data_IF_432492118890
#
_entry.id   IF_432492118890
#
_cell.length_a   1.000
_cell.length_b   1.000
_cell.length_c   1.000
_cell.angle_alpha   90.00
_cell.angle_beta   90.00
_cell.angle_gamma   90.00
#
_symmetry.space_group_name_H-M   'P 1'
#
loop_
_entity.id
_entity.type
_entity.pdbx_description
1 polymer ?
#
# COMPACT_ATOMS: atom_id res chain seq x y z
N UNK A 1 -28.34 7.56 -10.32
CA UNK A 1 -28.16 6.85 -11.34
C UNK A 1 -26.52 5.45 -10.93
N UNK A 2 -27.28 4.34 -10.50
CA UNK A 2 -26.26 3.44 -9.75
C UNK A 2 -25.40 3.22 -10.63
N UNK A 3 -24.06 3.53 -10.39
CA UNK A 3 -22.78 2.77 -10.29
C UNK A 3 -22.88 1.89 -11.75
N UNK A 4 -22.77 1.19 -12.38
CA UNK A 4 -23.24 0.03 -12.99
C UNK A 4 -21.87 -0.84 -13.53
N UNK A 5 -20.51 -0.50 -12.53
CA UNK A 5 -19.88 -1.32 -12.21
C UNK A 5 -19.55 -2.64 -11.58
N UNK A 6 -20.27 -2.77 -10.47
CA UNK A 6 -20.18 -3.82 -9.62
C UNK A 6 -20.60 -5.24 -10.49
N UNK A 7 -19.80 -6.01 -10.79
CA UNK A 7 -20.47 -7.13 -11.35
C UNK A 7 -20.75 -8.48 -10.02
N UNK A 8 -21.51 -9.33 -9.33
CA UNK A 8 -21.49 -10.02 -8.80
C UNK A 8 -21.49 -11.11 -9.83
N UNK A 9 -20.62 -12.34 -9.37
CA UNK A 9 -20.06 -12.99 -9.95
C UNK A 9 -19.89 -14.68 -8.92
N UNK A 10 -20.36 -15.61 -9.28
CA UNK A 10 -20.32 -16.99 -8.19
C UNK A 10 -19.75 -17.71 -8.78
N UNK A 11 -18.67 -18.48 -8.55
CA UNK A 11 -17.35 -19.25 -8.95
C UNK A 11 -17.95 -20.74 -8.34
N UNK A 12 -17.18 -22.13 -8.25
CA UNK A 12 -17.56 -23.28 -7.87
C UNK A 12 -16.78 -23.44 -6.98
N UNK A 13 -15.66 -22.78 -6.91
CA UNK A 13 -14.47 -22.91 -5.97
C UNK A 13 -13.46 -21.89 -5.75
N UNK A 14 -12.90 -21.48 -4.66
CA UNK A 14 -12.10 -21.01 -4.54
C UNK A 14 -10.55 -20.78 -5.34
N UNK A 15 -10.12 -21.67 -6.35
CA UNK A 15 -9.09 -22.31 -6.98
C UNK A 15 -9.03 -21.74 -8.18
N UNK A 16 -10.80 -21.46 -9.10
CA UNK A 16 -11.05 -21.34 -9.90
C UNK A 16 -11.66 -19.28 -9.88
N UNK A 17 -12.40 -18.79 -8.58
CA UNK A 17 -12.07 -17.71 -8.10
C UNK A 17 -10.50 -17.08 -8.41
N UNK A 18 -9.74 -17.81 -8.13
CA UNK A 18 -8.55 -16.96 -8.33
C UNK A 18 -7.85 -17.04 -9.64
N UNK A 19 -7.93 -18.11 -9.79
CA UNK A 19 -7.73 -18.14 -11.73
C UNK A 19 -8.72 -17.18 -12.50
N UNK A 20 -9.94 -16.62 -12.03
CA UNK A 20 -10.81 -15.63 -12.73
C UNK A 20 -9.94 -14.16 -12.43
N UNK A 21 -9.95 -13.82 -10.97
CA UNK A 21 -8.76 -12.67 -10.82
C UNK A 21 -7.75 -12.26 -11.56
N UNK A 22 -6.51 -13.56 -12.66
CA UNK A 22 -5.88 -13.42 -12.95
C UNK A 22 -6.69 -12.91 -14.50
N UNK A 23 -7.51 -14.29 -14.66
CA UNK A 23 -7.93 -13.17 -16.41
C UNK A 23 -8.59 -12.17 -16.34
N UNK A 24 -9.22 -11.51 -15.48
CA UNK A 24 -9.75 -10.25 -15.37
C UNK A 24 -8.15 -9.26 -14.92
N UNK A 25 -7.02 -9.81 -14.72
CA UNK A 25 -5.90 -8.49 -14.97
C UNK A 25 -6.27 -8.03 -13.45
N UNK A 26 -6.96 -8.52 -12.20
CA UNK A 26 -6.54 -7.87 -11.12
C UNK A 26 -5.74 -8.24 -9.87
N UNK A 27 -4.74 -8.97 -10.40
CA UNK A 27 -3.70 -9.46 -9.56
C UNK A 27 -2.70 -8.89 -10.06
N UNK A 28 -1.42 -8.42 -9.44
CA UNK A 28 -0.23 -8.04 -9.70
C UNK A 28 0.69 -9.25 -10.08
N UNK A 29 0.02 -10.16 -10.25
CA UNK A 29 1.15 -11.67 -10.37
C UNK A 29 0.79 -12.70 -10.04
N UNK A 30 0.84 -12.60 -8.63
CA UNK A 30 0.82 -13.31 -7.08
C UNK A 30 -0.77 -13.69 -6.86
N UNK A 31 -1.09 -15.06 -6.51
CA UNK A 31 -2.81 -14.97 -5.93
C UNK A 31 -2.70 -14.33 -5.18
N UNK A 32 -4.25 -14.06 -5.14
CA UNK A 32 -4.91 -12.95 -4.33
C UNK A 32 -6.01 -13.59 -3.63
N UNK A 33 -6.66 -13.11 -2.59
CA UNK A 33 -7.95 -13.31 -2.03
C UNK A 33 -9.02 -13.26 -2.99
N UNK A 34 -9.91 -13.93 -2.95
CA UNK A 34 -10.97 -13.35 -4.22
C UNK A 34 -11.75 -12.37 -2.93
N UNK A 35 -12.07 -11.44 -3.93
CA UNK A 35 -12.76 -9.89 -2.73
C UNK A 35 -14.14 -10.68 -2.75
N UNK A 36 -14.22 -11.84 -1.84
CA UNK A 36 -15.99 -11.92 -1.26
C UNK A 36 -17.15 -10.98 -0.96
N UNK A 37 -17.76 -10.78 -0.95
CA UNK A 37 -18.40 -9.56 -0.87
C UNK A 37 -18.97 -9.29 0.68
N UNK A 38 -18.74 -11.08 1.25
CA UNK A 38 -18.61 -10.95 2.77
C UNK A 38 -17.51 -10.26 3.18
N UNK A 39 -16.50 -10.51 3.11
CA UNK A 39 -15.39 -10.05 3.18
C UNK A 39 -14.90 -8.83 3.35
N UNK A 40 -15.55 -8.32 1.83
CA UNK A 40 -15.15 -6.83 1.60
C UNK A 40 -16.04 -5.89 2.28
N UNK A 41 -17.43 -6.46 3.14
CA UNK A 41 -18.20 -6.11 4.23
C UNK A 41 -17.56 -5.88 5.57
N UNK A 42 -17.47 -7.36 5.81
CA UNK A 42 -16.82 -7.02 6.81
C UNK A 42 -15.09 -5.44 7.31
N UNK A 43 -14.53 -5.21 6.21
CA UNK A 43 -13.78 -4.41 6.46
C UNK A 43 -14.05 -2.94 6.06
N UNK A 44 -15.32 -2.78 5.42
CA UNK A 44 -16.45 -1.73 5.57
C UNK A 44 -16.77 -1.51 6.90
N UNK A 45 -17.28 -2.56 7.72
CA UNK A 45 -18.16 -2.37 8.91
C UNK A 45 -16.95 -2.03 10.04
N UNK A 46 -15.44 -2.57 9.79
CA UNK A 46 -14.56 -2.26 10.27
C UNK A 46 -14.20 -0.77 10.78
N UNK A 47 -14.05 0.04 10.00
CA UNK A 47 -14.19 1.39 9.58
C UNK A 47 -15.67 2.39 9.70
N UNK A 48 -16.68 1.78 9.56
CA UNK A 48 -18.03 2.44 9.44
C UNK A 48 -18.26 3.63 8.74
N UNK A 49 -17.89 3.25 7.37
CA UNK A 49 -17.49 4.57 6.37
C UNK A 49 -18.15 4.13 5.39
N UNK A 50 -18.87 5.40 4.57
CA UNK A 50 -19.89 4.82 3.37
C UNK A 50 -19.11 4.31 2.89
N UNK A 51 -19.80 3.03 2.04
CA UNK A 51 -18.26 2.75 0.66
C UNK A 51 -18.53 3.37 -0.68
N UNK A 52 -19.46 4.16 -0.49
CA UNK A 52 -19.24 4.66 -1.62
C UNK A 52 -18.90 6.17 -1.71
N UNK A 53 -18.25 6.33 -0.53
CA UNK A 53 -17.18 8.07 -0.10
C UNK A 53 -15.72 7.54 -1.16
N UNK A 54 -15.60 8.89 -1.41
CA UNK A 54 -14.46 9.30 -2.34
C UNK A 54 -13.12 9.13 -1.33
N UNK A 55 -12.31 8.42 -1.42
CA UNK A 55 -11.05 8.80 -0.91
C UNK A 55 -9.97 9.82 -1.85
N UNK A 56 -9.88 10.19 -2.95
CA UNK A 56 -9.63 10.25 -3.62
C UNK A 56 -9.76 10.13 -5.29
N UNK A 57 -8.69 11.12 -6.22
CA UNK A 57 -9.82 11.13 -7.99
C UNK A 57 -7.85 11.07 -8.39
N UNK A 58 -7.97 10.79 -9.68
CA UNK A 58 -6.94 10.44 -10.34
C UNK A 58 -7.86 11.15 -11.84
N UNK A 59 -7.85 12.54 -12.03
CA UNK A 59 -8.10 13.21 -13.13
C UNK A 59 -7.67 12.80 -14.50
N UNK A 60 -6.82 12.71 -14.89
CA UNK A 60 -5.54 12.68 -15.97
C UNK A 60 -5.94 10.89 -16.31
N UNK A 61 -6.64 10.25 -16.00
CA UNK A 61 -7.10 8.83 -15.89
C UNK A 61 -8.67 8.53 -15.28
N UNK A 62 -9.33 9.74 -15.54
CA UNK A 62 -10.63 9.44 -14.90
C UNK A 62 -11.46 8.56 -13.80
N UNK A 63 -10.40 8.36 -12.61
CA UNK A 63 -10.63 7.53 -11.73
C UNK A 63 -11.04 8.31 -10.47
N UNK A 64 -11.73 7.19 -9.97
CA UNK A 64 -12.57 8.31 -8.53
C UNK A 64 -11.87 6.87 -7.81
N UNK A 65 -11.74 6.94 -6.63
CA UNK A 65 -11.28 6.10 -5.56
C UNK A 65 -11.88 5.96 -4.56
N UNK A 66 -12.49 5.00 -4.38
CA UNK A 66 -14.16 4.77 -2.70
C UNK A 66 -13.51 3.71 -2.04
N UNK A 67 -14.20 4.19 -1.03
CA UNK A 67 -13.62 3.25 0.01
C UNK A 67 -14.12 1.51 -0.58
N UNK A 68 -15.22 1.52 -0.86
CA UNK A 68 -15.37 -0.16 -1.55
C UNK A 68 -14.37 -1.10 -2.78
N UNK A 69 -14.16 0.05 -3.19
CA UNK A 69 -12.84 -0.27 -4.29
C UNK A 69 -11.55 -0.33 -3.56
N UNK A 70 -10.91 0.54 -2.66
CA UNK A 70 -10.12 -0.13 -1.13
C UNK A 70 -10.38 -1.09 -0.63
N UNK A 71 -11.28 -1.19 -0.39
CA UNK A 71 -11.98 -2.79 0.78
C UNK A 71 -11.86 -3.95 -0.38
N UNK A 72 -12.14 -3.55 -1.30
CA UNK A 72 -11.82 -4.89 -2.39
C UNK A 72 -10.55 -5.01 -2.61
N UNK A 73 -9.52 -3.96 -2.80
CA UNK A 73 -7.92 -4.48 -3.06
C UNK A 73 -7.10 -5.11 -1.86
N UNK A 74 -7.86 -4.30 -0.79
CA UNK A 74 -7.29 -4.64 0.59
C UNK A 74 -7.44 -6.36 0.96
N UNK A 75 -8.53 -6.59 0.96
CA UNK A 75 -8.95 -8.22 0.42
C UNK A 75 -8.38 -8.99 -0.47
N UNK A 76 -8.16 -8.45 -1.45
CA UNK A 76 -7.02 -8.87 -2.52
C UNK A 76 -5.69 -9.55 -1.96
N UNK A 77 -4.98 -8.17 -1.17
CA UNK A 77 -3.72 -8.27 -1.11
C UNK A 77 -3.79 -9.39 0.18
N UNK A 78 -4.80 -9.72 0.44
CA UNK A 78 -4.62 -10.81 2.51
C UNK A 78 -4.89 -9.63 3.59
N UNK A 79 -5.62 -8.46 3.80
CA UNK A 79 -4.93 -7.72 5.00
C UNK A 79 -6.50 -8.51 6.06
N UNK A 80 -5.70 -7.92 7.01
CA UNK A 80 -7.29 -8.03 8.12
C UNK A 80 -7.68 -6.59 8.03
N UNK A 81 -9.04 -6.81 8.77
CA UNK A 81 -9.80 -5.73 9.12
C UNK A 81 -8.94 -4.80 9.46
N UNK A 82 -8.24 -5.10 10.27
CA UNK A 82 -7.78 -3.94 11.54
C UNK A 82 -6.32 -3.24 10.71
N UNK A 83 -5.96 -4.26 9.77
CA UNK A 83 -4.90 -3.21 9.08
C UNK A 83 -5.36 -2.11 7.61
N UNK A 84 -7.18 -2.08 7.49
CA UNK A 84 -7.60 -1.36 6.78
C UNK A 84 -7.97 0.07 6.91
N UNK A 85 -7.73 1.18 8.34
CA UNK A 85 -7.46 2.33 8.63
C UNK A 85 -5.84 2.71 8.05
N UNK A 86 -4.88 1.82 8.17
CA UNK A 86 -3.96 2.15 7.42
C UNK A 86 -3.55 1.88 5.66
N UNK A 87 -4.38 1.09 5.06
CA UNK A 87 -4.32 1.10 3.49
C UNK A 87 -4.98 2.60 3.36
N UNK A 88 -6.35 2.97 3.70
CA UNK A 88 -7.25 3.87 3.12
C UNK A 88 -6.36 5.21 3.86
N UNK A 89 -5.74 5.64 4.68
CA UNK A 89 -4.38 6.72 5.24
C UNK A 89 -3.87 6.62 4.04
N UNK A 90 -3.06 5.60 4.06
CA UNK A 90 -1.90 5.27 2.54
C UNK A 90 -2.61 5.64 1.16
N UNK A 91 -3.82 5.61 1.01
CA UNK A 91 -4.74 5.78 -0.19
C UNK A 91 -4.85 7.31 -0.34
N UNK A 92 -5.65 8.00 0.64
CA UNK A 92 -5.88 9.52 1.03
C UNK A 92 -4.30 10.13 0.43
N UNK A 93 -3.53 9.82 1.28
CA UNK A 93 -1.87 10.51 1.26
C UNK A 93 -1.66 10.12 0.00
N UNK A 94 -1.69 9.16 -0.80
CA UNK A 94 -1.16 9.32 -2.07
C UNK A 94 -2.23 9.64 -3.43
N UNK A 95 -3.46 10.29 -3.10
CA UNK A 95 -4.24 10.84 -3.78
C UNK A 95 -3.88 12.37 -3.62
N UNK A 96 -3.60 12.84 -3.29
CA UNK A 96 -2.91 14.34 -3.00
C UNK A 96 -2.72 15.11 -4.27
N UNK A 97 -2.81 16.34 -4.15
CA UNK A 97 -2.37 16.87 -5.07
C UNK A 97 -0.67 16.79 -5.27
N UNK A 98 -0.41 17.45 -3.51
CA UNK A 98 0.77 17.62 -3.74
C UNK A 98 1.64 16.72 -3.65
N UNK A 99 1.45 15.11 -3.40
CA UNK A 99 1.96 14.22 -3.59
C UNK A 99 1.99 14.00 -5.14
N UNK A 100 0.92 14.33 -6.16
CA UNK A 100 1.10 14.04 -7.63
C UNK A 100 1.38 12.38 -8.09
N UNK A 101 0.04 11.68 -7.81
CA UNK A 101 0.31 10.21 -7.70
C UNK A 101 1.01 10.21 -9.98
N UNK A 102 0.47 11.02 -10.42
CA UNK A 102 1.35 10.82 -11.91
C UNK A 102 2.59 11.12 -12.39
N UNK A 103 2.96 11.65 -11.55
CA UNK A 103 4.22 11.63 -11.36
C UNK A 103 5.10 10.09 -11.19
N UNK A 104 5.27 9.59 -10.45
CA UNK A 104 5.90 8.23 -10.02
C UNK A 104 5.09 7.13 -10.56
N UNK A 105 3.99 7.52 -10.86
CA UNK A 105 2.77 5.96 -11.58
C UNK A 105 2.94 6.20 -13.58
N UNK A 106 3.21 7.70 -14.05
CA UNK A 106 3.71 7.54 -15.38
C UNK A 106 4.90 7.43 -15.90
N UNK A 107 5.92 7.20 -14.74
CA UNK A 107 7.45 7.72 -15.43
C UNK A 107 7.68 6.56 -15.68
N UNK A 108 9.07 6.45 -16.23
CA UNK A 108 9.62 5.53 -17.23
C UNK A 108 10.85 5.05 -15.96
N UNK A 109 10.72 5.69 -14.81
CA UNK A 109 11.43 5.94 -13.52
C UNK A 109 10.59 4.52 -12.71
N UNK A 110 11.18 3.71 -12.15
CA UNK A 110 10.84 2.29 -11.51
C UNK A 110 10.64 3.08 -9.90
N UNK A 111 10.29 4.00 -9.75
CA UNK A 111 9.45 4.47 -8.21
C UNK A 111 8.57 3.50 -7.95
N UNK A 112 8.27 2.86 -7.06
CA UNK A 112 6.86 2.49 -5.48
C UNK A 112 6.87 3.81 -4.88
N UNK A 113 6.26 3.17 -4.68
CA UNK A 113 4.97 3.75 -3.41
C UNK A 113 5.21 2.95 -2.07
N UNK A 114 6.40 3.71 -1.47
CA UNK A 114 6.52 3.33 -0.02
C UNK A 114 5.45 3.97 0.78
N UNK A 115 4.85 3.19 2.11
CA UNK A 115 4.41 3.28 2.95
C UNK A 115 5.25 3.77 4.14
N UNK A 116 5.60 4.58 4.73
CA UNK A 116 5.71 4.33 6.06
C UNK A 116 4.98 4.86 7.68
N UNK A 117 4.75 3.53 8.27
CA UNK A 117 3.57 3.88 9.33
C UNK A 117 4.47 3.90 10.87
N UNK A 118 4.11 5.33 11.67
CA UNK A 118 3.78 5.86 12.48
C UNK A 118 2.82 5.85 13.74
N UNK A 119 3.05 5.92 14.93
CA UNK A 119 2.67 5.65 16.45
C UNK A 119 2.05 4.57 16.59
N UNK A 120 0.90 4.40 17.56
CA UNK A 120 0.57 3.09 18.45
C UNK A 120 -0.07 2.22 17.32
N UNK A 121 -0.56 2.46 16.11
CA UNK A 121 -1.32 1.46 15.20
C UNK A 121 -0.09 0.61 14.50
N UNK A 122 0.55 0.94 14.59
CA UNK A 122 1.79 -0.19 13.99
C UNK A 122 2.47 -1.12 15.01
N UNK A 123 2.17 -1.03 15.89
CA UNK A 123 2.25 -1.67 16.94
C UNK A 123 1.18 -2.52 17.16
N UNK A 124 -0.20 -2.03 17.33
CA UNK A 124 -1.44 -2.45 17.64
C UNK A 124 -1.27 -3.51 16.67
N UNK A 125 -1.39 -3.74 15.32
CA UNK A 125 -1.30 -4.37 14.26
C UNK A 125 0.03 -5.33 14.51
N UNK A 126 0.84 -5.10 15.07
CA UNK A 126 2.19 -5.94 14.77
C UNK A 126 2.68 -5.94 13.48
N UNK A 127 2.84 -4.69 12.81
CA UNK A 127 4.07 -4.44 11.60
C UNK A 127 5.42 -4.89 12.34
N UNK A 128 6.30 -5.01 11.19
CA UNK A 128 7.83 -4.62 11.61
C UNK A 128 8.46 -3.78 11.66
N UNK A 129 8.94 -3.44 12.36
CA UNK A 129 10.13 -2.40 11.94
C UNK A 129 11.59 -2.52 12.21
N UNK A 130 12.04 -3.94 12.21
CA UNK A 130 13.29 -4.32 12.81
C UNK A 130 13.74 -5.08 11.62
N UNK A 131 14.75 -5.84 12.22
CA UNK A 131 15.75 -6.98 10.90
C UNK A 131 14.70 -7.37 9.76
N UNK A 132 14.99 -7.21 8.87
CA UNK A 132 14.55 -7.55 7.39
C UNK A 132 13.21 -6.60 7.45
N UNK A 133 13.47 -5.32 7.46
CA UNK A 133 12.36 -4.42 7.44
C UNK A 133 11.54 -4.38 6.18
N UNK A 134 12.52 -4.52 4.92
CA UNK A 134 11.63 -4.63 3.55
C UNK A 134 11.55 -6.18 3.01
N UNK A 135 12.21 -7.36 3.73
CA UNK A 135 11.80 -8.55 3.27
C UNK A 135 10.71 -9.09 3.75
N UNK A 136 10.40 -10.67 3.59
CA UNK A 136 9.13 -11.65 3.87
C UNK A 136 9.25 -11.51 5.52
N UNK A 137 7.92 -12.07 5.86
CA UNK A 137 7.69 -12.14 7.09
C UNK A 137 6.37 -11.67 8.02
N UNK A 138 6.33 -10.63 7.75
CA UNK A 138 5.27 -9.63 8.29
C UNK A 138 4.14 -10.08 7.65
N UNK A 139 2.66 -9.87 7.91
CA UNK A 139 2.22 -10.10 7.66
C UNK A 139 0.98 -8.61 6.72
N UNK A 140 1.15 -7.50 8.22
CA UNK A 140 0.65 -6.39 7.97
C UNK A 140 1.58 -5.35 7.04
N UNK A 141 3.02 -5.59 7.10
CA UNK A 141 4.12 -4.97 6.21
C UNK A 141 3.84 -5.38 4.67
N UNK A 142 3.35 -6.62 4.27
CA UNK A 142 3.38 -7.38 3.34
C UNK A 142 2.19 -6.92 2.66
N UNK A 143 1.01 -7.16 3.00
CA UNK A 143 -0.25 -7.16 2.80
C UNK A 143 -1.04 -5.79 2.52
N UNK A 144 -0.34 -4.35 3.57
CA UNK A 144 -0.77 -3.45 3.42
C UNK A 144 0.13 -2.48 1.90
N UNK A 145 1.30 -2.87 2.02
CA UNK A 145 2.26 -2.71 0.97
C UNK A 145 1.67 -3.32 -0.71
N UNK A 146 1.16 -4.54 -0.48
CA UNK A 146 0.51 -5.01 -1.53
C UNK A 146 -1.04 -4.67 -1.96
N UNK A 147 -1.48 -4.23 -0.85
CA UNK A 147 -2.81 -3.37 -1.26
C UNK A 147 -3.22 -2.21 -1.76
N UNK A 148 -2.01 -1.22 -1.65
CA UNK A 148 -1.40 -0.10 -1.74
C UNK A 148 -1.35 -0.24 -3.92
N UNK A 149 -0.21 -1.41 -3.47
CA UNK A 149 -0.15 -1.95 -5.06
C UNK A 149 -1.18 -2.24 -6.01
N UNK A 150 -1.93 -3.08 -5.54
CA UNK A 150 -3.26 -3.49 -6.25
C UNK A 150 -4.24 -2.17 -6.22
N UNK A 151 -4.27 -1.24 -5.33
CA UNK A 151 -5.43 -0.67 -5.72
C UNK A 151 -4.39 0.59 -6.55
N UNK A 152 -3.57 0.60 -6.67
CA UNK A 152 -2.51 1.11 -8.15
C UNK A 152 -3.22 0.75 -9.08
N UNK A 153 -2.77 -0.21 -9.37
CA UNK A 153 -2.95 -1.02 -10.27
C UNK A 153 -4.84 -0.66 -10.81
N UNK A 154 -5.95 -1.45 -9.91
CA UNK A 154 -7.19 -1.43 -10.64
C UNK A 154 -8.29 -0.31 -10.00
N UNK A 155 -7.80 0.66 -9.05
CA UNK A 155 -8.70 1.45 -8.94
C UNK A 155 -8.24 2.63 -9.72
N UNK A 156 -6.35 3.13 -9.72
CA UNK A 156 -5.84 4.37 -10.03
C UNK A 156 -5.37 3.96 -12.01
N UNK A 157 -5.69 2.38 -12.16
CA UNK A 157 -5.43 2.15 -13.52
C UNK A 157 -3.67 2.22 -13.72
N UNK A 158 -3.13 1.84 -13.17
CA UNK A 158 -1.66 1.80 -13.01
C UNK A 158 -1.02 0.53 -13.00
N UNK A 159 -1.50 0.15 -14.71
CA UNK A 159 -1.22 -1.37 -14.52
C UNK A 159 0.27 -1.30 -15.50
N UNK A 160 1.09 -1.85 -15.04
CA UNK A 160 2.57 -2.00 -16.40
C UNK A 160 2.08 -2.13 -17.44
N UNK A 161 2.52 -1.44 -18.67
CA UNK A 161 2.67 -1.32 -20.00
C UNK A 161 1.58 -0.32 -20.24
N UNK A 162 0.51 -0.46 -19.54
CA UNK A 162 -0.64 0.67 -19.53
C UNK A 162 -0.59 2.19 -19.35
N UNK A 163 -0.17 2.30 -18.15
CA UNK A 163 -0.23 3.46 -17.51
C UNK A 163 0.83 3.51 -16.66
N UNK A 164 1.03 2.51 -16.35
CA UNK A 164 2.49 2.28 -15.49
C UNK A 164 3.82 2.03 -16.78
N UNK A 165 4.70 2.97 -16.71
CA UNK A 165 5.40 3.10 -17.81
C UNK A 165 7.07 2.94 -17.21
N UNK A 166 7.27 2.23 -16.00
CA UNK A 166 8.73 2.03 -15.57
C UNK A 166 9.22 1.04 -16.75
N UNK A 167 10.82 1.25 -16.87
CA UNK A 167 11.27 0.65 -18.12
C UNK A 167 11.50 -1.24 -16.75
N UNK A 168 12.47 -0.52 -15.38
CA UNK A 168 13.11 -1.81 -15.15
C UNK A 168 12.11 -2.39 -13.76
N UNK A 169 11.93 -1.38 -13.22
CA UNK A 169 11.01 -1.63 -11.99
C UNK A 169 11.84 -2.34 -10.99
N UNK A 170 11.69 -2.78 -9.34
CA UNK A 170 12.15 -3.34 -8.81
C UNK A 170 11.19 -3.90 -7.84
N UNK A 171 11.38 -5.05 -7.18
CA UNK A 171 10.80 -6.00 -6.40
C UNK A 171 9.71 -5.28 -5.16
N UNK A 172 10.27 -4.38 -4.68
CA UNK A 172 9.64 -3.61 -3.43
C UNK A 172 8.19 -3.31 -4.13
N UNK A 173 7.99 -2.80 -5.27
CA UNK A 173 6.19 -2.31 -6.08
C UNK A 173 5.51 -3.50 -5.62
N UNK A 174 5.79 -4.46 -5.03
CA UNK A 174 4.77 -5.72 -4.65
C UNK A 174 4.59 -5.09 -3.25
N UNK A 175 5.05 -4.88 -2.35
CA UNK A 175 5.06 -5.11 -0.86
C UNK A 175 5.96 -3.95 -0.41
N UNK A 176 5.60 -2.26 -0.50
CA UNK A 176 6.27 -1.41 -0.22
C UNK A 176 5.60 -0.70 1.20
N UNK A 177 6.16 -1.52 2.26
CA UNK A 177 5.43 -0.32 3.10
C UNK A 177 6.47 -1.36 4.78
N UNK A 178 6.56 -0.26 5.54
CA UNK A 178 7.23 -0.38 6.57
C UNK A 178 6.66 0.29 7.87
N UNK A 179 6.94 -0.17 9.44
CA UNK A 179 6.90 0.56 10.68
C UNK A 179 7.95 1.49 10.84
N UNK A 180 7.98 2.81 11.31
CA UNK A 180 9.45 3.19 11.93
C UNK A 180 9.50 2.77 13.02
N UNK A 181 10.96 2.72 13.71
CA UNK A 181 10.92 2.12 14.46
C UNK A 181 11.35 2.84 16.02
N UNK A 182 10.12 3.86 16.49
CA UNK A 182 10.59 4.43 17.01
C UNK A 182 10.77 4.63 18.45
N UNK A 183 10.86 3.37 19.20
CA UNK A 183 11.57 3.12 20.38
C UNK A 183 12.78 2.61 20.57
N UNK A 184 13.12 1.90 19.54
CA UNK A 184 14.73 1.94 20.11
C UNK A 184 15.87 2.86 19.01
N UNK A 185 14.93 4.21 18.60
CA UNK A 185 15.78 5.03 17.53
C UNK A 185 16.11 6.49 18.86
N UNK A 186 17.49 7.09 17.91
CA UNK A 186 17.59 8.32 18.88
C UNK A 186 16.88 9.45 18.31
N UNK A 187 16.31 8.91 17.23
CA UNK A 187 15.95 10.63 16.58
C UNK A 187 14.31 10.75 16.74
N UNK A 188 14.14 11.75 16.48
CA UNK A 188 12.44 11.99 16.66
C UNK A 188 11.86 11.38 15.76
N UNK A 189 10.90 10.33 15.60
CA UNK A 189 10.00 10.28 14.74
C UNK A 189 8.96 10.92 13.59
N UNK A 190 9.23 10.37 12.54
CA UNK A 190 8.86 11.10 10.77
C UNK A 190 7.87 11.76 11.72
N UNK A 191 6.58 11.40 12.12
CA UNK A 191 5.60 11.50 12.54
C UNK A 191 5.33 12.96 13.53
N UNK A 192 6.16 12.80 14.22
CA UNK A 192 6.43 13.71 15.59
C UNK A 192 7.45 15.28 14.64
N UNK A 193 8.36 15.07 13.81
CA UNK A 193 8.62 15.84 13.37
C UNK A 193 8.17 16.90 11.90
N UNK A 194 6.59 16.23 11.70
CA UNK A 194 5.85 16.79 10.88
C UNK A 194 4.47 17.33 11.41
N UNK A 195 4.89 17.39 12.90
CA UNK A 195 4.04 17.98 13.71
C UNK A 195 2.94 17.22 14.50
N UNK A 196 2.77 15.91 14.28
CA UNK A 196 2.02 15.09 15.04
C UNK A 196 2.53 15.05 16.43
N UNK A 197 1.66 14.28 17.33
CA UNK A 197 1.67 13.87 18.58
C UNK A 197 1.85 12.50 18.52
N UNK A 198 2.93 12.02 19.64
CA UNK A 198 3.47 10.58 19.70
C UNK A 198 2.38 9.25 19.85
N UNK A 199 1.46 9.49 19.94
CA UNK A 199 -0.15 8.89 20.30
C UNK A 199 -0.34 9.04 19.20
N UNK A 200 -0.76 9.69 18.15
CA UNK A 200 -1.42 9.90 17.01
C UNK A 200 -0.24 8.78 16.03
N UNK A 201 -1.48 8.14 15.28
CA UNK A 201 -1.19 7.23 14.28
C UNK A 201 -1.08 7.85 12.95
N UNK A 202 0.11 7.81 12.06
CA UNK A 202 0.17 8.35 10.46
C UNK A 202 0.72 7.64 9.71
N UNK A 203 0.47 7.88 8.48
CA UNK A 203 1.45 7.21 7.06
C UNK A 203 1.71 7.91 6.59
N UNK A 204 3.18 7.66 5.97
CA UNK A 204 3.82 8.82 5.11
C UNK A 204 4.01 8.21 4.07
N UNK A 205 3.47 8.74 2.80
CA UNK A 205 4.05 8.22 1.18
C UNK A 205 5.01 8.44 0.93
N UNK A 206 6.04 7.67 0.21
CA UNK A 206 6.82 8.42 -0.63
C UNK A 206 7.04 7.71 -2.16
N UNK A 207 7.22 8.02 -2.94
CA UNK A 207 7.84 7.98 -4.26
C UNK A 207 9.51 7.31 -4.42
N UNK A 208 9.50 6.15 -3.89
CA UNK A 208 11.10 5.82 -3.43
C UNK A 208 11.41 4.62 -4.66
N UNK A 209 12.66 4.86 -4.72
CA UNK A 209 13.02 3.54 -5.48
C UNK A 209 13.16 2.40 -4.76
N UNK A 210 14.34 1.58 -5.53
CA UNK A 210 14.81 -0.01 -4.57
C UNK A 210 15.61 0.78 -3.38
N UNK A 211 15.55 -0.06 -2.26
CA UNK A 211 16.64 0.49 -1.04
C UNK A 211 17.81 -0.24 -1.64
N UNK A 212 18.91 0.45 -1.32
CA UNK A 212 20.12 0.61 -1.54
C UNK A 212 21.10 0.06 -0.03
N UNK A 213 21.34 -1.39 0.01
CA UNK A 213 22.31 -1.11 0.83
C UNK A 213 23.51 -0.88 0.55
N UNK A 214 24.19 0.13 0.85
CA UNK A 214 25.26 0.71 1.22
C UNK A 214 26.19 0.29 1.88
N UNK A 215 25.91 -0.31 3.10
CA UNK A 215 26.93 -1.26 3.92
C UNK A 215 26.41 -2.11 4.97
N UNK A 216 27.26 -3.31 4.90
CA UNK A 216 26.60 -4.30 6.13
C UNK A 216 27.58 -4.34 6.87
N UNK A 217 27.04 -4.12 8.16
CA UNK A 217 28.44 -4.37 9.53
C UNK A 217 27.12 -4.84 10.61
N UNK A 218 28.15 -5.96 11.42
CA UNK A 218 27.66 -5.89 12.95
C UNK A 218 27.82 -4.72 13.82
N UNK A 219 28.61 -3.70 13.63
CA UNK A 219 28.90 -2.67 14.20
C UNK A 219 27.82 -1.57 13.81
N UNK A 220 26.68 -1.21 14.75
CA UNK A 220 25.60 -0.36 14.86
C UNK A 220 25.76 1.08 14.13
N UNK A 221 27.12 1.86 14.35
CA UNK A 221 27.41 2.84 13.74
C UNK A 221 28.18 2.91 12.19
N UNK A 222 28.52 1.97 11.71
CA UNK A 222 28.73 1.51 10.54
C UNK A 222 27.71 1.56 9.74
N UNK A 223 26.35 1.47 10.06
CA UNK A 223 24.99 1.58 9.16
C UNK A 223 24.72 2.90 8.88
N UNK A 224 25.23 3.82 9.79
CA UNK A 224 24.93 5.24 9.36
C UNK A 224 25.88 5.81 8.25
N UNK A 225 26.56 5.24 7.81
CA UNK A 225 27.65 5.58 7.25
C UNK A 225 27.00 5.13 5.96
N UNK A 226 25.92 4.54 5.41
CA UNK A 226 25.24 4.04 4.39
C UNK A 226 23.99 5.24 3.86
N UNK A 227 23.30 6.00 4.68
CA UNK A 227 22.34 6.87 4.47
C UNK A 227 23.36 8.60 3.52
N UNK A 228 23.50 7.74 2.31
CA UNK A 228 23.63 8.69 0.90
C UNK A 228 22.54 8.90 0.40
N UNK A 229 21.77 10.32 0.48
CA UNK A 229 21.04 11.03 -0.17
C UNK A 229 21.32 10.63 -1.76
N UNK A 230 20.12 10.33 -2.58
CA UNK A 230 20.14 10.10 -4.01
C UNK A 230 18.62 10.40 -4.46
N UNK A 231 18.34 12.01 -3.70
CA UNK A 231 17.11 12.33 -4.34
C UNK A 231 17.60 12.47 -6.16
#
# INVERSE_FOLDING_TARGET
>A
VADSNIRNVEWNNVIEAIEECYSLGWSDGLPVVPPEKSRVQEFIDYVGRDPQEILGEVPERRRQVTVLKVAANAVMAGCLPEYFPVVISATEAMLTEEFNLIAPSSSQGGAGILVVVNGPVSRNIGMNSKDNVFGPGNRANATIGRAVRLILMNACASIPGLFDRTNIGHPGKYTYCIAENELETHWEPLHVERGFSVEQSTTTVFAAWEPRQVRSASEKYAALDSLIDVA
#
